data_IF_428870084018
#
_entry.id   IF_428870084018
#
_cell.length_a   1.000
_cell.length_b   1.000
_cell.length_c   1.000
_cell.angle_alpha   90.00
_cell.angle_beta   90.00
_cell.angle_gamma   90.00
#
_symmetry.space_group_name_H-M   'P 1'
#
loop_
_entity.id
_entity.type
_entity.pdbx_description
1 polymer ?
#
# COMPACT_ATOMS: atom_id res chain seq x y z
N UNK A 1 -42.70 -36.62 -18.84
CA UNK A 1 -42.58 -35.58 -18.00
C UNK A 1 -41.80 -35.72 -16.75
N UNK A 2 -41.80 -36.77 -15.83
CA UNK A 2 -40.30 -36.50 -14.77
C UNK A 2 -39.15 -36.63 -15.41
N UNK A 3 -38.43 -37.35 -16.72
CA UNK A 3 -37.30 -36.97 -17.39
C UNK A 3 -36.90 -35.31 -17.54
N UNK A 4 -38.08 -34.86 -18.29
CA UNK A 4 -37.40 -32.94 -18.34
C UNK A 4 -37.23 -32.67 -17.08
N UNK A 5 -38.10 -33.02 -15.90
CA UNK A 5 -37.56 -32.19 -14.98
C UNK A 5 -36.24 -32.49 -14.21
N UNK A 6 -36.03 -33.53 -14.38
CA UNK A 6 -34.73 -34.12 -13.83
C UNK A 6 -33.27 -33.15 -14.62
N UNK A 7 -33.74 -33.53 -15.74
CA UNK A 7 -32.15 -32.94 -16.53
C UNK A 7 -32.34 -31.09 -16.51
N UNK A 8 -33.83 -30.50 -16.01
CA UNK A 8 -33.75 -29.12 -15.98
C UNK A 8 -32.84 -28.92 -14.48
N UNK A 9 -33.32 -29.60 -13.83
CA UNK A 9 -32.82 -29.52 -12.55
C UNK A 9 -31.59 -29.79 -12.01
N UNK A 10 -30.52 -30.69 -12.89
CA UNK A 10 -29.33 -30.95 -13.40
C UNK A 10 -28.34 -29.53 -14.13
N UNK A 11 -29.62 -29.01 -15.05
CA UNK A 11 -29.07 -27.99 -16.11
C UNK A 11 -28.59 -26.62 -14.89
N UNK A 12 -30.03 -26.32 -13.85
CA UNK A 12 -29.83 -25.54 -12.80
C UNK A 12 -28.60 -25.69 -12.04
N UNK A 13 -28.19 -26.84 -11.35
CA UNK A 13 -27.17 -27.17 -10.65
C UNK A 13 -25.77 -27.04 -11.20
N UNK A 14 -25.62 -27.29 -12.58
CA UNK A 14 -24.51 -26.70 -13.15
C UNK A 14 -24.22 -25.18 -13.30
N UNK A 15 -25.03 -24.40 -13.60
CA UNK A 15 -24.61 -23.30 -13.77
C UNK A 15 -24.24 -22.50 -11.96
N UNK A 16 -25.15 -22.67 -11.17
CA UNK A 16 -24.82 -22.81 -9.70
C UNK A 16 -23.05 -22.55 -9.61
N UNK A 17 -22.35 -23.94 -9.91
CA UNK A 17 -21.18 -24.49 -9.97
C UNK A 17 -20.29 -22.90 -10.45
N UNK A 18 -20.37 -22.70 -11.98
CA UNK A 18 -19.92 -21.71 -12.33
C UNK A 18 -19.47 -20.79 -11.75
N UNK A 19 -20.45 -19.67 -10.75
CA UNK A 19 -20.26 -18.86 -9.95
C UNK A 19 -19.50 -18.89 -9.28
N UNK A 20 -19.25 -19.86 -8.54
CA UNK A 20 -18.57 -20.41 -7.28
C UNK A 20 -17.14 -20.53 -7.97
N UNK A 21 -16.81 -20.02 -9.16
CA UNK A 21 -15.22 -19.73 -9.26
C UNK A 21 -14.80 -18.45 -9.60
N UNK A 22 -15.66 -17.26 -9.27
CA UNK A 22 -15.24 -16.12 -9.53
C UNK A 22 -14.79 -15.59 -8.23
N UNK A 23 -13.40 -15.61 -8.48
CA UNK A 23 -12.49 -15.33 -7.32
C UNK A 23 -12.20 -13.83 -7.45
N UNK A 24 -13.03 -12.91 -6.67
CA UNK A 24 -12.73 -11.25 -6.76
C UNK A 24 -11.18 -10.81 -6.03
N UNK A 25 -10.47 -11.92 -5.62
CA UNK A 25 -9.12 -10.81 -5.32
C UNK A 25 -8.97 -10.94 -3.77
N UNK A 26 -10.39 -11.04 -3.20
CA UNK A 26 -10.25 -10.68 -1.57
C UNK A 26 -10.17 -12.45 -1.32
N UNK A 27 -9.96 -12.14 0.02
CA UNK A 27 -9.74 -13.29 1.19
C UNK A 27 -8.32 -14.02 0.58
N UNK A 28 -7.39 -13.73 0.53
CA UNK A 28 -5.92 -14.22 -0.21
C UNK A 28 -5.25 -14.81 1.06
N UNK A 29 -5.26 -16.34 0.74
CA UNK A 29 -4.66 -16.92 1.39
C UNK A 29 -3.49 -17.98 1.01
N UNK A 30 -2.66 -18.90 1.31
CA UNK A 30 -1.54 -19.62 0.90
C UNK A 30 -2.76 -20.63 0.28
N UNK A 31 -3.47 -21.39 0.29
CA UNK A 31 -4.40 -22.09 -0.52
C UNK A 31 -4.97 -21.95 -1.83
N UNK A 32 -5.38 -20.64 -2.20
CA UNK A 32 -5.60 -19.66 -3.34
C UNK A 32 -5.11 -18.87 -3.87
N UNK A 33 -3.47 -18.79 -3.99
CA UNK A 33 -2.65 -17.77 -4.23
C UNK A 33 -2.57 -17.99 -6.13
N UNK A 34 -2.84 -19.54 -6.26
CA UNK A 34 -3.33 -20.07 -7.32
C UNK A 34 -4.57 -19.56 -8.65
N UNK A 35 -5.15 -18.52 -7.83
CA UNK A 35 -6.83 -18.30 -8.42
C UNK A 35 -6.52 -17.17 -9.29
N UNK A 36 -6.63 -16.81 -10.44
CA UNK A 36 -6.67 -15.63 -11.20
C UNK A 36 -8.19 -15.10 -11.04
N UNK A 37 -7.68 -12.87 -10.55
CA UNK A 37 -8.68 -12.30 -10.42
C UNK A 37 -8.72 -11.26 -11.63
N UNK A 38 -9.59 -10.62 -11.92
CA UNK A 38 -9.64 -9.37 -13.01
C UNK A 38 -9.14 -8.50 -12.35
N UNK A 39 -8.45 -8.13 -11.20
CA UNK A 39 -8.01 -6.67 -10.36
C UNK A 39 -7.06 -6.33 -10.82
N UNK A 40 -6.87 -5.27 -10.79
CA UNK A 40 -6.31 -4.29 -12.15
C UNK A 40 -4.55 -3.69 -10.74
N UNK A 41 -3.58 -4.01 -10.13
CA UNK A 41 -2.57 -3.87 -9.61
C UNK A 41 -2.32 -1.98 -9.72
N UNK A 42 -2.26 -1.52 -8.55
CA UNK A 42 -1.68 -0.36 -9.14
C UNK A 42 -0.80 -0.34 -7.52
N UNK A 43 0.89 0.95 -7.71
CA UNK A 43 1.27 0.82 -6.63
C UNK A 43 1.47 2.65 -6.32
N UNK A 44 1.45 3.27 -5.04
CA UNK A 44 1.51 4.01 -4.65
C UNK A 44 3.40 4.61 -3.78
N UNK A 45 3.82 5.83 -4.59
CA UNK A 45 5.11 5.84 -3.90
C UNK A 45 5.34 6.85 -4.06
N UNK A 46 6.91 7.53 -3.46
CA UNK A 46 7.31 9.12 -3.19
C UNK A 46 7.62 8.74 -5.01
N UNK A 47 8.06 7.81 -5.66
CA UNK A 47 8.36 8.17 -7.57
C UNK A 47 6.73 7.72 -8.36
N UNK A 48 5.18 7.96 -7.52
CA UNK A 48 4.21 7.98 -7.86
C UNK A 48 3.45 8.62 -7.07
N UNK A 49 3.01 9.41 -6.93
CA UNK A 49 1.58 9.61 -5.98
C UNK A 49 0.28 9.42 -6.31
N UNK A 50 0.28 9.30 -7.60
CA UNK A 50 -1.07 9.33 -7.88
C UNK A 50 -1.43 7.37 -8.73
N UNK A 51 -0.50 6.42 -8.25
CA UNK A 51 -0.68 5.34 -8.50
C UNK A 51 -0.92 4.79 -10.07
N UNK A 52 -0.94 6.00 -11.11
CA UNK A 52 -1.07 6.22 -12.07
C UNK A 52 -0.15 5.15 -13.11
N UNK A 53 -0.74 4.19 -14.48
CA UNK A 53 0.56 3.44 -14.53
C UNK A 53 0.95 4.38 -15.90
N UNK A 54 2.56 3.93 -15.39
CA UNK A 54 3.58 4.19 -16.43
C UNK A 54 3.94 5.78 -15.99
N UNK A 55 3.47 6.21 -15.08
CA UNK A 55 3.71 7.60 -13.71
C UNK A 55 5.01 7.46 -12.47
N UNK A 56 5.79 6.47 -13.01
CA UNK A 56 6.90 6.09 -11.68
C UNK A 56 7.76 6.56 -12.28
N UNK A 57 8.92 7.11 -11.82
CA UNK A 57 10.22 7.95 -11.71
C UNK A 57 10.03 8.91 -13.12
N UNK A 58 8.98 9.62 -13.05
CA UNK A 58 8.82 10.50 -14.48
C UNK A 58 9.80 11.54 -14.02
N UNK A 59 10.48 11.87 -12.78
CA UNK A 59 10.49 13.03 -12.88
C UNK A 59 11.72 13.04 -13.41
N UNK A 60 12.18 14.57 -14.38
CA UNK A 60 13.16 14.55 -15.07
C UNK A 60 14.62 15.44 -14.19
N UNK A 61 15.97 14.27 -14.14
CA UNK A 61 16.59 14.38 -13.40
C UNK A 61 17.70 15.59 -13.67
N UNK A 62 17.51 16.52 -14.57
CA UNK A 62 18.26 17.48 -15.29
C UNK A 62 17.14 19.18 -14.88
N UNK A 63 15.70 19.10 -15.18
CA UNK A 63 15.13 19.95 -15.00
C UNK A 63 13.86 19.83 -13.92
N UNK A 64 14.03 19.43 -13.31
CA UNK A 64 12.81 19.00 -12.04
C UNK A 64 13.46 19.07 -10.97
N UNK A 65 14.69 20.07 -10.92
CA UNK A 65 15.27 20.12 -9.22
C UNK A 65 14.48 20.32 -8.20
N UNK A 66 13.52 21.23 -8.31
CA UNK A 66 13.19 21.09 -6.72
C UNK A 66 11.93 19.93 -6.69
N UNK A 67 11.57 18.90 -7.43
CA UNK A 67 11.00 18.00 -7.42
C UNK A 67 11.32 16.50 -7.25
N UNK A 68 12.98 16.92 -7.32
CA UNK A 68 14.34 15.74 -6.96
C UNK A 68 14.20 15.94 -5.31
N UNK A 69 14.36 14.81 -4.57
CA UNK A 69 14.60 14.75 -3.62
C UNK A 69 16.32 14.53 -3.52
N UNK A 70 17.59 15.50 -3.43
CA UNK A 70 18.58 15.56 -3.57
C UNK A 70 19.17 14.84 -3.11
N UNK A 71 18.94 13.64 -2.14
CA UNK A 71 19.96 12.89 -1.09
C UNK A 71 20.40 11.52 -2.37
N UNK A 72 21.20 11.56 -3.03
CA UNK A 72 22.03 10.02 -3.33
C UNK A 72 21.33 9.43 -4.16
N UNK A 73 19.53 9.40 -4.84
CA UNK A 73 19.30 8.70 -5.63
C UNK A 73 18.98 8.96 -6.93
N UNK A 74 19.10 9.87 -7.34
CA UNK A 74 19.48 10.23 -8.83
C UNK A 74 20.29 10.16 -9.35
N UNK A 75 21.29 9.66 -8.88
CA UNK A 75 22.32 9.43 -9.74
C UNK A 75 22.57 8.27 -10.81
N UNK A 76 21.83 7.17 -10.74
CA UNK A 76 21.33 6.62 -12.00
C UNK A 76 20.06 6.94 -13.04
N UNK A 77 19.36 7.87 -12.82
CA UNK A 77 18.61 8.86 -13.94
C UNK A 77 19.06 9.53 -14.45
N UNK A 78 20.29 10.40 -13.80
CA UNK A 78 21.08 10.86 -14.31
C UNK A 78 21.73 10.77 -15.46
N UNK A 79 22.56 9.38 -15.61
CA UNK A 79 23.17 9.18 -16.41
C UNK A 79 22.41 8.43 -17.63
N UNK A 80 21.32 7.60 -16.48
CA UNK A 80 20.35 6.54 -17.45
C UNK A 80 18.91 7.51 -18.48
N UNK A 81 18.66 8.51 -17.73
CA UNK A 81 17.83 9.22 -18.29
C UNK A 81 16.33 9.18 -17.22
N UNK A 82 15.00 9.72 -17.51
CA UNK A 82 13.85 9.53 -16.98
C UNK A 82 13.64 8.17 -16.74
N UNK A 83 12.78 7.62 -16.20
CA UNK A 83 11.99 6.03 -15.85
C UNK A 83 13.18 5.47 -14.65
N UNK A 84 14.28 6.72 -14.18
CA UNK A 84 15.17 5.61 -13.36
C UNK A 84 14.90 6.16 -11.74
N UNK A 85 14.59 5.76 -10.93
CA UNK A 85 14.45 6.55 -9.14
C UNK A 85 15.24 7.48 -9.24
N UNK A 86 14.89 8.36 -8.81
CA UNK A 86 14.68 9.97 -8.26
C UNK A 86 14.22 10.49 -7.27
N UNK A 87 13.35 9.49 -6.63
CA UNK A 87 12.34 10.10 -5.48
C UNK A 87 12.35 9.16 -4.85
N UNK A 88 13.09 8.46 -3.54
CA UNK A 88 12.92 7.38 -3.38
C UNK A 88 12.42 7.21 -1.89
N UNK A 89 11.91 8.48 -1.53
CA UNK A 89 11.36 8.84 -0.22
C UNK A 89 10.62 10.20 -0.29
N UNK A 90 10.53 10.28 0.92
CA UNK A 90 8.94 11.79 1.76
C UNK A 90 9.82 11.84 2.60
N UNK A 91 10.45 13.52 3.08
CA UNK A 91 10.61 14.07 4.09
C UNK A 91 9.10 14.88 4.85
N UNK A 92 9.11 14.53 5.79
CA UNK A 92 7.93 14.92 6.90
C UNK A 92 8.21 15.78 8.16
N UNK A 93 8.27 16.94 7.94
CA UNK A 93 8.62 17.74 9.07
C UNK A 93 7.97 17.85 10.13
N UNK A 94 9.01 18.23 11.43
CA UNK A 94 8.29 18.52 12.71
C UNK A 94 7.04 18.89 12.86
N UNK A 95 5.48 18.19 13.72
CA UNK A 95 4.66 18.22 13.78
C UNK A 95 4.03 18.65 12.25
N UNK A 96 4.69 17.86 11.37
CA UNK A 96 3.55 17.80 10.16
C UNK A 96 2.95 16.85 9.41
N UNK A 97 1.82 16.60 8.85
CA UNK A 97 1.10 16.03 8.24
C UNK A 97 1.05 15.38 7.30
N UNK A 98 1.77 14.47 6.19
CA UNK A 98 1.96 14.26 4.68
C UNK A 98 0.90 12.91 4.81
N UNK A 99 0.14 12.98 3.54
CA UNK A 99 -0.62 12.35 2.52
C UNK A 99 0.29 11.38 2.07
N UNK A 100 0.18 10.23 2.27
CA UNK A 100 1.08 8.71 1.98
C UNK A 100 0.08 8.25 0.41
N UNK A 101 -0.93 8.23 0.38
CA UNK A 101 -1.81 7.61 -0.38
C UNK A 101 -3.46 8.23 -0.34
N UNK A 102 -3.71 8.52 -1.67
CA UNK A 102 -5.50 9.03 -1.73
C UNK A 102 -5.89 8.20 -2.95
N UNK A 103 -6.99 7.28 -2.72
CA UNK A 103 -6.97 6.24 -3.95
C UNK A 103 -8.76 6.38 -3.90
N UNK A 104 -8.78 6.44 -5.08
CA UNK A 104 -10.50 6.20 -5.39
C UNK A 104 -10.62 4.97 -5.74
N UNK A 105 -12.09 4.37 -4.88
CA UNK A 105 -12.71 2.95 -5.05
C UNK A 105 -13.42 2.81 -6.21
N UNK A 106 -13.97 1.40 -6.53
CA UNK A 106 -13.65 0.85 -5.16
C UNK A 106 -12.36 0.08 -5.40
N UNK A 107 -11.80 -0.47 -4.17
CA UNK A 107 -10.50 -1.41 -4.04
C UNK A 107 -10.29 -1.88 -2.81
N UNK A 108 -8.56 -2.55 -2.72
CA UNK A 108 -8.20 -3.18 -1.77
C UNK A 108 -6.97 -3.04 -1.71
N UNK A 109 -6.46 -2.34 -0.23
CA UNK A 109 -4.94 -2.35 -0.28
C UNK A 109 -4.37 -3.56 0.05
N UNK A 110 -3.37 -4.04 -0.25
CA UNK A 110 -2.83 -5.20 -0.73
C UNK A 110 -1.69 -5.98 0.27
N UNK A 111 -0.87 -4.71 0.07
CA UNK A 111 0.40 -4.41 0.85
C UNK A 111 1.06 -2.90 1.00
N UNK A 112 1.31 -2.87 2.19
CA UNK A 112 2.47 -1.75 2.10
C UNK A 112 3.26 -2.22 3.32
N UNK A 113 4.44 -2.08 2.53
CA UNK A 113 6.05 -1.60 2.75
C UNK A 113 6.71 -0.08 2.94
N UNK A 114 7.51 -0.20 4.08
CA UNK A 114 8.15 1.14 4.53
C UNK A 114 9.18 0.93 5.25
N UNK A 115 10.06 2.22 5.52
CA UNK A 115 10.80 2.39 5.74
C UNK A 115 11.13 3.82 6.61
N UNK A 116 10.50 3.79 7.61
CA UNK A 116 10.49 4.63 8.58
C UNK A 116 12.08 5.15 9.26
N UNK A 117 12.21 6.42 9.39
CA UNK A 117 13.78 7.28 9.91
C UNK A 117 12.66 7.81 11.38
N UNK A 118 13.78 7.88 12.06
CA UNK A 118 13.65 8.87 13.30
C UNK A 118 12.69 8.04 14.39
N UNK A 119 11.85 8.62 15.16
CA UNK A 119 11.45 7.99 16.27
C UNK A 119 9.72 6.99 15.75
N UNK A 120 9.59 5.80 15.72
CA UNK A 120 8.50 5.60 15.17
C UNK A 120 7.21 5.75 16.68
N UNK A 121 7.47 6.19 17.77
CA UNK A 121 6.42 6.46 18.63
C UNK A 121 5.91 7.61 18.67
N UNK A 122 6.56 8.67 17.65
CA UNK A 122 6.15 9.85 17.64
C UNK A 122 6.26 10.03 15.77
N UNK A 123 5.37 8.97 15.19
CA UNK A 123 5.00 8.73 13.90
C UNK A 123 3.52 8.10 13.96
N UNK A 124 3.00 8.84 13.94
CA UNK A 124 1.12 8.64 13.88
C UNK A 124 0.77 8.21 12.05
N UNK A 125 0.68 6.94 11.92
CA UNK A 125 -0.11 6.66 10.92
C UNK A 125 -1.78 6.35 10.86
N UNK A 126 -2.50 6.83 10.09
CA UNK A 126 -3.99 7.14 10.11
C UNK A 126 -4.40 6.85 8.76
N UNK A 127 -5.97 6.01 9.16
CA UNK A 127 -6.74 5.46 7.52
C UNK A 127 -7.58 6.01 7.79
N UNK A 128 -8.37 6.31 6.88
CA UNK A 128 -9.79 7.12 6.52
C UNK A 128 -10.29 6.34 5.25
N UNK A 129 -10.96 5.69 5.65
CA UNK A 129 -11.88 4.29 4.50
C UNK A 129 -13.58 5.59 3.92
N UNK A 130 -13.91 5.32 2.68
CA UNK A 130 -15.53 5.80 2.60
C UNK A 130 -15.43 6.99 2.68
N UNK A 131 -14.81 8.05 2.81
CA UNK A 131 -14.87 9.57 3.14
C UNK A 131 -14.97 9.89 4.62
N UNK A 132 -15.35 8.84 5.26
CA UNK A 132 -14.78 8.50 7.04
C UNK A 132 -14.21 10.09 7.30
N UNK A 133 -14.42 11.16 8.34
CA UNK A 133 -13.82 12.20 9.09
C UNK A 133 -13.02 11.66 9.92
N UNK A 134 -13.23 10.88 10.48
CA UNK A 134 -12.54 10.30 11.88
C UNK A 134 -11.64 9.51 11.26
N UNK A 135 -10.68 9.04 11.66
CA UNK A 135 -9.93 7.97 11.22
C UNK A 135 -10.26 6.46 11.54
N UNK A 136 -10.44 5.20 10.97
CA UNK A 136 -10.54 4.10 11.42
C UNK A 136 -9.27 3.12 12.17
N UNK A 137 -8.42 3.93 11.82
CA UNK A 137 -6.88 3.21 12.35
C UNK A 137 -6.21 4.57 12.73
N UNK A 138 -5.61 4.90 14.14
CA UNK A 138 -4.86 5.82 14.66
C UNK A 138 -4.03 5.12 15.51
N UNK A 139 -2.50 4.77 15.46
CA UNK A 139 -1.53 4.69 16.23
C UNK A 139 -0.23 5.02 15.62
N UNK A 140 1.12 4.69 16.56
CA UNK A 140 2.28 4.90 16.37
C UNK A 140 2.80 3.81 15.02
N UNK A 141 3.59 3.97 13.90
CA UNK A 141 4.00 3.17 13.14
C UNK A 141 4.57 2.02 13.59
N UNK A 142 5.13 2.26 14.75
CA UNK A 142 5.44 0.96 14.97
C UNK A 142 4.71 -0.47 15.65
N UNK A 143 3.72 0.57 16.22
CA UNK A 143 2.51 -0.20 16.74
C UNK A 143 1.90 -0.90 15.57
N UNK A 144 1.75 -0.19 14.98
CA UNK A 144 0.75 -0.88 13.81
C UNK A 144 1.44 -2.02 13.26
N UNK A 145 3.35 -2.03 12.91
CA UNK A 145 3.72 -3.45 12.82
C UNK A 145 3.98 -4.20 13.51
N UNK A 146 3.57 -4.15 14.78
CA UNK A 146 3.90 -5.37 15.40
C UNK A 146 4.78 -4.78 16.62
N UNK A 147 5.87 -3.76 16.08
CA UNK A 147 6.69 -2.95 16.71
C UNK A 147 7.08 -2.02 17.35
N UNK A 148 6.10 -2.08 18.64
CA UNK A 148 5.72 -1.18 19.38
C UNK A 148 7.12 -0.78 20.45
N UNK A 149 8.22 -1.34 20.81
CA UNK A 149 8.94 -0.93 21.24
C UNK A 149 9.82 0.21 21.03
N UNK A 150 10.03 0.90 19.60
CA UNK A 150 10.36 2.18 19.50
C UNK A 150 12.42 1.60 19.03
N UNK A 151 12.68 0.37 19.20
CA UNK A 151 13.43 -0.18 18.62
C UNK A 151 12.99 -1.25 17.82
N UNK A 152 14.55 -1.76 16.94
CA UNK A 152 14.20 -2.80 15.91
C UNK A 152 14.29 -4.03 16.60
N UNK A 153 13.47 -4.56 16.38
CA UNK A 153 13.12 -6.35 16.53
C UNK A 153 12.58 -6.97 14.89
N UNK A 154 13.39 -8.12 14.94
CA UNK A 154 13.11 -9.19 14.02
C UNK A 154 11.35 -9.78 14.22
N UNK A 155 10.60 -9.18 13.22
CA UNK A 155 9.38 -10.04 13.20
C UNK A 155 8.66 -10.80 12.09
N UNK A 156 8.29 -11.78 12.15
CA UNK A 156 8.27 -12.13 10.92
C UNK A 156 6.71 -13.37 11.04
N UNK A 157 5.68 -12.91 10.55
CA UNK A 157 3.99 -13.45 10.17
C UNK A 157 3.37 -13.09 8.78
N UNK A 158 2.62 -14.24 8.86
CA UNK A 158 1.82 -14.16 7.21
C UNK A 158 0.85 -12.51 7.30
N UNK A 159 0.53 -11.94 8.34
CA UNK A 159 0.29 -10.80 8.50
C UNK A 159 1.01 -9.00 8.36
N UNK A 160 2.20 -9.57 8.81
CA UNK A 160 3.32 -8.80 9.22
C UNK A 160 4.61 -9.02 9.76
N UNK A 161 5.39 -8.40 9.07
CA UNK A 161 6.53 -8.96 8.85
C UNK A 161 7.71 -7.43 9.37
N UNK A 162 8.93 -7.33 10.07
CA UNK A 162 9.72 -6.35 9.60
C UNK A 162 11.37 -7.21 10.12
N UNK A 163 11.23 -6.95 8.09
CA UNK A 163 12.98 -7.64 8.56
C UNK A 163 12.85 -7.41 6.73
N UNK A 164 14.52 -7.48 6.74
CA UNK A 164 15.45 -6.94 7.16
C UNK A 164 15.49 -5.33 7.82
N UNK A 165 16.26 -4.94 9.04
CA UNK A 165 16.06 -3.85 9.68
C UNK A 165 15.16 -3.37 10.10
N UNK A 166 14.59 -1.97 9.56
CA UNK A 166 13.31 -1.36 9.58
C UNK A 166 12.53 -1.48 8.65
N UNK A 167 12.87 -2.51 7.84
CA UNK A 167 12.21 -2.96 6.89
C UNK A 167 10.11 -3.59 7.48
N UNK A 168 9.42 -2.74 7.39
CA UNK A 168 8.01 -2.73 7.82
C UNK A 168 7.36 -3.27 6.96
N UNK A 169 6.58 -4.33 6.57
CA UNK A 169 5.69 -4.69 5.67
C UNK A 169 4.10 -5.38 6.42
N UNK A 170 2.92 -5.09 5.57
CA UNK A 170 2.14 -5.30 6.20
C UNK A 170 1.16 -5.67 4.86
N UNK A 171 0.49 -7.51 5.31
CA UNK A 171 -0.18 -8.01 3.93
C UNK A 171 -1.76 -8.09 4.67
N UNK A 172 -1.84 -7.57 5.26
CA UNK A 172 -3.43 -7.36 5.57
C UNK A 172 -4.05 -6.57 4.29
N UNK A 173 -5.22 -7.20 4.14
CA UNK A 173 -6.03 -6.97 2.98
C UNK A 173 -7.20 -5.66 3.62
N UNK A 174 -7.24 -4.59 3.40
CA UNK A 174 -8.17 -3.66 3.28
C UNK A 174 -8.67 -2.85 2.68
N UNK A 175 -10.20 -3.63 2.43
CA UNK A 175 -10.91 -3.50 0.91
C UNK A 175 -11.55 -1.81 1.63
N UNK A 176 -12.16 -0.89 0.41
CA UNK A 176 -12.84 0.13 0.42
C UNK A 176 -13.98 -0.08 -0.55
N UNK A 177 -14.91 0.63 -0.50
CA UNK A 177 -15.87 1.01 -1.59
C UNK A 177 -15.89 2.12 -2.20
N UNK A 178 -15.41 3.33 -1.66
CA UNK A 178 -15.24 4.37 -2.19
C UNK A 178 -14.07 5.62 -2.46
N UNK A 179 -13.41 4.90 -1.48
CA UNK A 179 -12.18 6.19 -1.25
C UNK A 179 -11.20 5.51 0.19
N UNK A 180 -10.12 5.42 0.13
CA UNK A 180 -9.17 5.04 0.94
C UNK A 180 -7.78 5.87 0.96
N UNK A 181 -7.87 7.10 2.15
CA UNK A 181 -6.85 8.11 2.83
C UNK A 181 -5.78 7.58 3.49
N UNK A 182 -4.60 7.29 3.64
CA UNK A 182 -3.37 7.11 4.55
C UNK A 182 -2.63 8.50 4.62
N UNK A 183 -2.46 8.57 5.94
CA UNK A 183 -1.96 10.09 6.15
C UNK A 183 -0.78 9.17 7.12
N UNK A 184 0.37 10.08 7.46
CA UNK A 184 1.37 9.78 8.33
C UNK A 184 2.13 11.61 9.27
N UNK A 185 1.41 11.09 10.34
CA UNK A 185 2.09 12.84 11.27
C UNK A 185 3.03 12.57 11.94
N UNK A 186 4.28 13.39 12.01
CA UNK A 186 5.15 13.56 12.68
C UNK A 186 4.92 14.14 13.61
N UNK A 187 5.04 13.75 15.04
CA UNK A 187 4.60 14.88 15.87
C UNK A 187 5.99 15.08 17.12
N UNK A 188 7.09 14.31 16.03
CA UNK A 188 8.25 15.26 16.78
C UNK A 188 8.44 16.78 16.80
N UNK A 189 8.69 17.67 17.69
CA UNK A 189 8.30 19.17 17.65
C UNK A 189 9.61 19.73 17.17
N UNK A 190 10.97 18.33 16.97
CA UNK A 190 12.57 19.20 17.04
C UNK A 190 13.22 18.25 15.37
N UNK A 191 12.62 17.12 15.15
CA UNK A 191 13.26 16.05 14.12
C UNK A 191 12.44 16.09 13.07
N UNK A 192 12.98 16.17 12.19
CA UNK A 192 12.20 15.72 10.92
C UNK A 192 12.35 13.99 10.38
N UNK A 193 11.51 13.36 10.03
CA UNK A 193 11.31 12.68 10.04
C UNK A 193 11.63 11.65 7.84
N UNK A 194 12.25 10.94 7.84
CA UNK A 194 12.22 10.23 6.31
C UNK A 194 11.60 9.12 6.05
N UNK A 195 10.61 9.26 5.06
CA UNK A 195 9.51 7.89 4.56
C UNK A 195 10.10 7.07 3.65
N UNK A 196 10.77 6.27 2.93
CA UNK A 196 10.46 5.82 2.35
C UNK A 196 9.59 4.36 2.28
N UNK A 197 8.24 4.63 1.29
CA UNK A 197 7.12 3.41 0.99
C UNK A 197 6.81 3.27 -0.31
N UNK A 198 5.75 1.98 0.06
CA UNK A 198 5.18 1.33 -1.08
C UNK A 198 4.22 1.21 -0.79
N UNK A 199 2.89 1.38 -1.18
CA UNK A 199 1.23 1.26 -0.98
C UNK A 199 0.70 0.57 -2.44
N UNK A 200 0.78 -1.00 -2.39
CA UNK A 200 0.05 -1.82 -3.62
C UNK A 200 -1.53 -1.98 -3.22
N UNK A 201 -2.06 -1.57 -4.00
CA UNK A 201 -3.36 -1.96 -4.00
C UNK A 201 -4.02 -2.36 -5.68
N UNK A 202 -5.04 -2.80 -5.50
CA UNK A 202 -6.40 -3.51 -6.72
C UNK A 202 -7.51 -2.53 -6.34
#
# INVERSE_FOLDING_TARGET
>A
MKIKFFILAALCMATISIYAQNFNGLDMNMGNLYRLSNAKTRSISPENFTGEKGKGGMADPITDKEKINQANAHHAAKTLGQGWKVNPYVNIGPNETFTLAEIEGPGSIQQIWMTPTGEWRKTIIRFYWDDEKEPSVECPIGDFFCSGWGLYSPLSSLAVCVNPGSAFNCYWQMPFRKKCKITMENIDPNNEMRVYYQINYT
#
